data_IF_918380668399
#
_entry.id   IF_918380668399
#
_cell.length_a   1.000
_cell.length_b   1.000
_cell.length_c   1.000
_cell.angle_alpha   90.00
_cell.angle_beta   90.00
_cell.angle_gamma   90.00
#
_symmetry.space_group_name_H-M   'P 1'
#
loop_
_entity.id
_entity.type
_entity.pdbx_description
1 polymer ?
#
# COMPACT_ATOMS: atom_id res chain seq x y z
N UNK A 1 17.94 5.03 -14.30
CA UNK A 1 16.60 4.61 -14.53
C UNK A 1 16.46 3.06 -15.09
N UNK A 2 16.01 2.18 -14.26
CA UNK A 2 15.91 0.77 -14.42
C UNK A 2 14.66 0.10 -15.44
N UNK A 3 15.18 -0.68 -16.56
CA UNK A 3 13.76 -1.17 -17.67
C UNK A 3 13.00 -2.18 -16.71
N UNK A 4 11.63 -2.00 -17.19
CA UNK A 4 11.01 -3.03 -16.58
C UNK A 4 10.41 -3.73 -18.11
N UNK A 5 11.09 -5.19 -17.50
CA UNK A 5 10.75 -6.10 -18.77
C UNK A 5 9.06 -7.04 -19.28
N UNK A 6 8.73 -7.21 -17.18
CA UNK A 6 7.45 -7.90 -17.66
C UNK A 6 6.83 -7.47 -16.33
N UNK A 7 5.45 -7.02 -16.51
CA UNK A 7 4.18 -6.83 -15.48
C UNK A 7 3.27 -7.97 -15.16
N UNK A 8 3.18 -8.54 -14.46
CA UNK A 8 2.66 -9.87 -14.33
C UNK A 8 1.59 -9.26 -13.25
N UNK A 9 0.24 -9.08 -13.56
CA UNK A 9 -0.80 -8.87 -12.70
C UNK A 9 -1.38 -10.36 -12.04
N UNK A 10 -2.03 -10.17 -11.05
CA UNK A 10 -2.65 -10.89 -10.17
C UNK A 10 -3.47 -11.59 -11.48
N UNK A 11 -4.02 -12.87 -11.58
CA UNK A 11 -5.04 -13.49 -12.26
C UNK A 11 -6.39 -13.03 -11.96
N UNK A 12 -6.90 -13.06 -11.39
CA UNK A 12 -7.99 -12.60 -9.98
C UNK A 12 -8.30 -11.22 -10.01
N UNK A 13 -7.21 -10.62 -10.80
CA UNK A 13 -7.70 -8.96 -9.83
C UNK A 13 -8.50 -8.35 -10.86
N UNK A 14 -9.87 -7.86 -10.37
CA UNK A 14 -10.87 -7.19 -10.82
C UNK A 14 -11.19 -6.01 -10.10
N UNK A 15 -11.80 -5.09 -11.66
CA UNK A 15 -10.96 -3.48 -12.21
C UNK A 15 -12.69 -2.80 -11.15
N UNK A 16 -13.55 -3.70 -11.09
CA UNK A 16 -14.67 -2.84 -10.09
C UNK A 16 -14.44 -2.82 -8.75
N UNK A 17 -14.26 -3.95 -8.05
CA UNK A 17 -13.96 -4.05 -6.39
C UNK A 17 -12.54 -3.83 -6.40
N UNK A 18 -11.26 -3.62 -7.23
CA UNK A 18 -10.11 -3.71 -6.41
C UNK A 18 -9.38 -4.75 -6.12
N UNK A 19 -10.47 -6.40 -6.23
CA UNK A 19 -9.92 -7.14 -5.33
C UNK A 19 -9.20 -8.22 -6.33
N UNK A 20 -7.62 -8.54 -5.13
CA UNK A 20 -6.70 -8.62 -5.81
C UNK A 20 -5.68 -7.94 -6.28
N UNK A 21 -5.94 -6.49 -6.00
CA UNK A 21 -5.06 -5.58 -6.88
C UNK A 21 -3.28 -6.02 -6.27
N UNK A 22 -2.61 -6.31 -6.81
CA UNK A 22 -1.26 -7.00 -6.91
C UNK A 22 -0.63 -7.19 -7.93
N UNK A 23 0.24 -7.01 -8.75
CA UNK A 23 1.22 -6.80 -9.13
C UNK A 23 3.03 -6.70 -9.23
N UNK A 24 3.81 -7.73 -9.75
CA UNK A 24 5.07 -8.26 -9.84
C UNK A 24 5.52 -7.12 -10.96
N UNK A 25 6.84 -6.30 -10.82
CA UNK A 25 7.31 -5.92 -11.68
C UNK A 25 8.55 -6.42 -11.69
N UNK A 26 8.62 -7.46 -13.21
CA UNK A 26 10.27 -7.88 -13.11
C UNK A 26 11.42 -6.67 -13.88
N UNK A 27 12.60 -6.68 -13.18
CA UNK A 27 13.43 -6.00 -14.01
C UNK A 27 13.93 -6.25 -14.95
N UNK A 28 14.91 -5.80 -15.93
CA UNK A 28 15.35 -6.35 -16.95
C UNK A 28 17.21 -6.56 -16.77
N UNK A 29 17.48 -6.04 -15.66
CA UNK A 29 18.81 -6.18 -14.52
C UNK A 29 18.09 -6.88 -13.03
N UNK A 30 19.18 -7.21 -12.53
CA UNK A 30 19.40 -7.16 -10.67
C UNK A 30 19.83 -6.07 -10.51
N UNK A 31 19.05 -5.94 -9.10
CA UNK A 31 19.68 -4.82 -8.07
C UNK A 31 20.52 -4.98 -7.15
N UNK A 32 21.57 -4.19 -7.27
CA UNK A 32 22.44 -4.72 -6.64
C UNK A 32 22.30 -3.73 -5.17
N UNK A 33 22.32 -4.63 -4.26
CA UNK A 33 21.98 -3.62 -2.88
C UNK A 33 23.23 -3.31 -2.06
N UNK A 34 22.79 -2.14 -1.66
CA UNK A 34 23.53 -1.24 -0.94
C UNK A 34 23.04 -0.71 0.71
N UNK A 35 23.82 0.05 1.17
CA UNK A 35 23.09 0.28 2.62
C UNK A 35 21.58 0.92 2.14
N UNK A 36 21.81 2.04 0.98
CA UNK A 36 20.83 2.49 0.96
C UNK A 36 19.18 1.26 0.34
N UNK A 37 19.66 0.62 -0.38
CA UNK A 37 19.08 -0.17 -1.54
C UNK A 37 18.68 -1.72 -0.70
N UNK A 38 18.05 -2.14 -0.34
CA UNK A 38 17.44 -3.64 0.24
C UNK A 38 16.22 -4.08 0.03
N UNK A 39 15.65 -5.10 -0.17
CA UNK A 39 14.40 -5.76 -0.07
C UNK A 39 14.00 -5.39 1.21
N UNK A 40 12.62 -5.58 1.46
CA UNK A 40 11.48 -5.71 2.49
C UNK A 40 11.28 -7.01 2.70
N UNK A 41 11.03 -7.58 3.88
CA UNK A 41 10.56 -8.83 4.25
C UNK A 41 8.84 -9.12 4.00
N UNK A 42 8.36 -10.23 3.42
CA UNK A 42 6.92 -10.40 3.28
C UNK A 42 6.24 -10.34 4.60
N UNK A 43 5.55 -10.15 4.98
CA UNK A 43 4.41 -10.55 6.36
C UNK A 43 4.78 -12.12 6.70
N UNK A 44 5.23 -12.19 7.89
CA UNK A 44 4.55 -13.70 8.78
C UNK A 44 3.48 -13.64 8.90
N UNK A 45 2.34 -13.03 9.57
CA UNK A 45 1.41 -12.73 10.38
C UNK A 45 0.32 -12.37 9.23
N UNK A 46 -0.72 -13.06 8.70
CA UNK A 46 -1.87 -12.43 7.91
C UNK A 46 -2.62 -11.31 8.32
N UNK A 47 -2.63 -11.61 9.87
CA UNK A 47 -3.85 -10.60 10.26
C UNK A 47 -2.99 -9.41 11.17
N UNK A 48 -2.57 -8.20 10.56
CA UNK A 48 -1.93 -7.24 11.85
C UNK A 48 -2.69 -6.08 11.92
N UNK A 49 -4.05 -6.34 12.31
CA UNK A 49 -4.99 -5.63 13.16
C UNK A 49 -4.46 -5.19 14.40
N UNK A 50 -4.79 -4.42 14.94
CA UNK A 50 -4.60 -3.84 16.02
C UNK A 50 -3.20 -2.77 16.38
N UNK A 51 -2.11 -3.21 15.13
CA UNK A 51 -0.96 -2.55 15.01
C UNK A 51 -0.93 -1.48 14.72
N UNK A 52 0.27 -0.64 14.53
CA UNK A 52 0.33 0.88 13.82
C UNK A 52 1.34 0.20 13.03
N UNK A 53 1.28 0.82 12.07
CA UNK A 53 1.78 0.48 10.31
C UNK A 53 2.05 1.86 9.89
N UNK A 54 3.78 1.52 9.18
CA UNK A 54 4.26 3.46 8.11
C UNK A 54 3.93 3.05 6.97
N UNK A 55 3.01 4.23 6.25
CA UNK A 55 2.89 4.18 4.95
C UNK A 55 4.32 5.30 4.93
N UNK A 56 5.30 4.90 3.38
CA UNK A 56 5.42 6.25 3.01
C UNK A 56 5.61 6.23 1.66
N UNK A 57 5.58 7.82 0.96
CA UNK A 57 5.25 7.80 -0.13
C UNK A 57 5.61 9.40 -0.98
N UNK A 58 5.66 9.61 -2.03
CA UNK A 58 5.73 10.77 -2.25
C UNK A 58 4.32 11.27 -3.40
N UNK A 59 3.32 10.78 -2.57
CA UNK A 59 1.59 11.35 -2.52
C UNK A 59 1.71 12.77 -1.97
N UNK A 60 0.33 13.37 -2.77
CA UNK A 60 0.28 14.73 -2.21
C UNK A 60 -0.09 14.33 -0.78
N UNK A 61 0.05 15.51 0.44
CA UNK A 61 0.76 15.89 1.67
C UNK A 61 -1.09 16.36 1.82
N UNK A 62 -1.97 17.29 0.79
CA UNK A 62 -3.20 17.41 1.06
C UNK A 62 -4.03 17.35 -0.85
N UNK A 63 -5.36 17.58 -0.53
CA UNK A 63 -6.35 17.42 -1.57
C UNK A 63 -6.68 18.21 -2.66
N UNK A 64 -6.02 18.08 -3.54
CA UNK A 64 -4.97 18.52 -4.98
C UNK A 64 -4.07 19.33 -4.64
N UNK A 65 -3.58 19.21 -3.86
CA UNK A 65 -1.95 19.66 -3.32
C UNK A 65 -0.62 18.95 -4.23
N UNK A 66 0.34 19.80 -4.68
CA UNK A 66 1.52 19.61 -5.23
C UNK A 66 2.47 18.26 -4.53
N UNK A 67 2.84 17.17 -5.54
CA UNK A 67 3.49 16.39 -5.40
C UNK A 67 4.80 16.63 -4.32
N UNK A 68 4.86 16.22 -2.96
CA UNK A 68 6.47 16.76 -2.45
C UNK A 68 7.49 16.00 -3.13
N UNK A 69 8.88 17.06 -2.84
CA UNK A 69 10.08 16.63 -3.20
C UNK A 69 10.74 15.59 -2.77
N UNK A 70 10.28 15.70 -1.40
CA UNK A 70 10.98 14.46 -0.51
C UNK A 70 10.10 13.62 -0.32
N UNK A 71 10.56 12.22 0.10
CA UNK A 71 9.52 10.77 0.49
C UNK A 71 9.06 11.68 2.26
N UNK A 72 7.78 11.15 2.16
CA UNK A 72 6.88 11.57 3.11
C UNK A 72 6.23 10.40 4.16
N UNK A 73 6.04 10.29 5.46
CA UNK A 73 6.10 9.03 5.64
C UNK A 73 4.97 9.22 7.26
N UNK A 74 4.44 8.43 7.44
CA UNK A 74 2.87 8.48 8.06
C UNK A 74 2.69 7.56 9.01
N UNK A 75 2.55 7.57 10.66
CA UNK A 75 2.10 6.17 10.75
C UNK A 75 0.85 6.01 11.48
N UNK A 76 0.50 5.00 10.94
CA UNK A 76 -1.37 4.42 10.98
C UNK A 76 -1.68 3.59 11.90
N UNK A 77 -2.64 3.47 12.70
CA UNK A 77 -3.33 2.30 13.29
C UNK A 77 -4.28 1.36 12.01
N UNK A 78 -3.90 0.29 12.30
CA UNK A 78 -4.73 -0.56 11.58
C UNK A 78 -5.62 -1.57 12.14
N UNK A 79 -6.37 -1.36 11.41
CA UNK A 79 -8.39 -2.15 11.93
C UNK A 79 -8.75 -3.52 11.54
N UNK A 80 -9.36 -3.95 12.12
CA UNK A 80 -9.72 -4.84 11.93
C UNK A 80 -11.00 -5.51 10.77
N UNK A 81 -10.92 -5.93 10.00
CA UNK A 81 -12.23 -6.22 8.69
C UNK A 81 -13.12 -5.29 9.11
N UNK A 82 -14.01 -6.14 10.56
CA UNK A 82 -14.91 -5.28 10.59
C UNK A 82 -15.11 -3.99 11.32
N UNK A 83 -14.52 -3.59 11.83
CA UNK A 83 -13.88 -2.01 11.93
C UNK A 83 -14.22 -1.57 10.30
N UNK A 84 -13.66 -1.57 9.32
CA UNK A 84 -13.37 -1.46 7.85
C UNK A 84 -14.87 -1.41 7.34
N UNK A 85 -15.20 -2.64 7.83
CA UNK A 85 -16.69 -2.82 6.86
C UNK A 85 -17.93 -2.03 7.32
N UNK A 86 -17.54 -1.57 8.84
CA UNK A 86 -18.60 -1.04 9.55
C UNK A 86 -18.35 0.84 9.32
N UNK A 87 -17.50 1.36 8.44
CA UNK A 87 -17.48 2.51 7.98
C UNK A 87 -17.94 2.65 6.89
N UNK A 88 -18.71 3.89 6.59
CA UNK A 88 -19.34 3.91 5.35
C UNK A 88 -19.10 3.86 3.83
N UNK A 89 -18.52 3.14 4.08
CA UNK A 89 -18.30 2.29 2.03
C UNK A 89 -19.44 1.74 2.37
N UNK A 90 -19.55 0.61 1.15
CA UNK A 90 -20.25 -0.21 0.89
C UNK A 90 -19.92 -1.53 1.33
N UNK A 91 -20.09 -2.21 1.73
CA UNK A 91 -19.35 -3.47 2.93
C UNK A 91 -18.92 -4.36 2.22
N UNK A 92 -19.97 -4.47 0.88
CA UNK A 92 -19.30 -5.18 -0.09
C UNK A 92 -18.26 -5.03 -0.76
N UNK A 93 -17.92 -4.07 -0.95
CA UNK A 93 -16.18 -4.02 -1.72
C UNK A 93 -15.16 -3.44 -0.96
N UNK A 94 -14.77 -4.11 0.75
CA UNK A 94 -13.84 -4.53 1.37
C UNK A 94 -14.07 -5.98 1.50
N UNK A 95 -13.10 -7.00 1.03
CA UNK A 95 -12.58 -7.85 0.94
C UNK A 95 -11.82 -8.63 1.86
N UNK A 96 -11.82 -9.91 2.07
CA UNK A 96 -10.58 -10.11 3.02
C UNK A 96 -9.35 -10.43 2.73
N UNK A 97 -9.19 -9.96 1.31
CA UNK A 97 -7.62 -9.77 0.56
C UNK A 97 -7.69 -8.36 0.49
N UNK A 98 -7.74 -7.79 1.83
CA UNK A 98 -7.93 -6.35 1.73
C UNK A 98 -7.63 -5.70 3.38
N UNK A 99 -7.11 -4.78 3.40
CA UNK A 99 -6.38 -3.88 5.08
C UNK A 99 -7.05 -2.42 4.93
N UNK A 100 -7.44 -2.47 6.04
CA UNK A 100 -7.59 -0.32 6.22
C UNK A 100 -6.75 -0.35 7.28
N UNK A 101 -5.95 0.92 6.93
CA UNK A 101 -5.05 1.83 8.16
C UNK A 101 -5.75 3.00 7.82
N UNK A 102 -5.46 3.87 9.08
CA UNK A 102 -5.12 5.05 9.20
C UNK A 102 -6.77 6.04 10.61
N UNK A 103 -6.87 6.86 10.65
CA UNK A 103 -7.29 7.27 11.59
C UNK A 103 -8.36 8.87 11.43
N UNK A 104 -9.19 9.07 11.28
CA UNK A 104 -10.12 10.64 11.08
C UNK A 104 -9.32 11.37 9.24
N UNK A 105 -8.25 12.53 9.54
CA UNK A 105 -8.04 12.82 8.82
C UNK A 105 -6.12 12.73 8.53
N UNK A 106 -6.15 11.51 8.41
CA UNK A 106 -4.59 10.79 8.32
C UNK A 106 -4.94 9.61 7.38
N UNK A 107 -4.84 9.81 6.37
CA UNK A 107 -4.88 8.85 5.21
C UNK A 107 -4.02 8.85 4.38
N UNK A 108 -3.46 7.69 3.12
CA UNK A 108 -2.98 7.80 2.34
C UNK A 108 -3.88 8.36 0.72
N UNK A 109 -3.08 9.64 0.21
CA UNK A 109 -3.50 10.54 -0.88
C UNK A 109 -3.41 9.63 -2.20
N UNK A 110 -3.81 11.02 -2.66
CA UNK A 110 -3.38 10.63 -4.58
C UNK A 110 -1.80 9.94 -4.69
N UNK A 111 -1.49 9.03 -4.90
CA UNK A 111 0.01 9.62 -5.96
C UNK A 111 0.74 8.43 -4.99
N UNK A 112 0.11 7.65 -3.84
CA UNK A 112 0.70 6.67 -3.25
C UNK A 112 0.56 5.38 -3.51
N UNK A 113 -0.36 5.20 -4.27
CA UNK A 113 -0.92 3.38 -5.05
C UNK A 113 0.19 2.47 -5.71
N UNK A 114 0.32 1.44 -4.81
CA UNK A 114 1.37 0.91 -4.91
C UNK A 114 2.40 0.93 -3.93
N UNK A 115 2.51 1.98 -3.00
CA UNK A 115 3.19 2.20 -1.83
C UNK A 115 3.07 1.22 -0.93
N UNK A 116 4.22 0.89 0.05
CA UNK A 116 4.30 -0.05 1.32
C UNK A 116 3.65 0.16 2.06
N UNK A 117 2.66 -0.33 2.76
CA UNK A 117 2.76 -0.42 4.69
C UNK A 117 3.38 -1.40 5.12
N UNK A 118 4.25 -0.41 5.82
CA UNK A 118 5.28 -1.23 7.05
C UNK A 118 5.00 -1.72 7.93
N UNK A 119 5.22 -2.67 8.82
CA UNK A 119 5.24 -2.78 9.97
C UNK A 119 6.52 -2.89 10.48
N UNK A 120 6.56 -2.51 12.06
CA UNK A 120 8.12 -2.73 12.77
C UNK A 120 7.97 -3.69 13.80
#
# INVERSE_FOLDING_TARGET
MRAVIRVIRHRNFDPDSFNHDIAILRLRKPVEFTKQIRPICLPKTLDPSGKTGTVIGWGRTSEGGMLPHIVQEVDVPILTLAQCRAMKYRASRITTYMLCAGKGSQDSCQGDSGGPLLLH
#
